data_IF_939255816429
#
_entry.id   IF_939255816429
#
_cell.length_a   1.000
_cell.length_b   1.000
_cell.length_c   1.000
_cell.angle_alpha   90.00
_cell.angle_beta   90.00
_cell.angle_gamma   90.00
#
_symmetry.space_group_name_H-M   'P 1'
#
loop_
_entity.id
_entity.type
_entity.pdbx_description
1 polymer ?
#
# COMPACT_ATOMS: atom_id res chain seq x y z
N UNK A 1 18.06 -1.24 1.12
CA UNK A 1 19.25 -2.09 2.06
C UNK A 1 18.39 -2.79 2.98
N UNK A 2 18.53 -3.79 2.83
CA UNK A 2 18.14 -5.32 3.77
C UNK A 2 17.17 -4.32 5.21
N UNK A 3 16.49 -4.13 5.64
CA UNK A 3 16.69 -3.76 7.31
C UNK A 3 17.14 -4.39 8.40
N UNK A 4 17.13 -5.90 7.81
CA UNK A 4 17.68 -6.62 8.94
C UNK A 4 19.07 -6.59 9.18
N UNK A 5 19.55 -6.21 7.87
CA UNK A 5 21.24 -6.00 7.91
C UNK A 5 21.15 -4.69 9.07
N UNK A 6 20.50 -3.21 8.74
CA UNK A 6 20.66 -2.22 9.49
C UNK A 6 20.57 -2.48 10.94
N UNK A 7 19.27 -3.52 11.90
CA UNK A 7 19.15 -3.77 12.81
C UNK A 7 20.27 -4.51 13.27
N UNK A 8 20.76 -5.24 12.76
CA UNK A 8 22.20 -6.15 13.33
C UNK A 8 23.11 -5.35 13.51
N UNK A 9 23.74 -4.26 12.08
CA UNK A 9 24.78 -3.05 12.34
C UNK A 9 24.15 -2.37 13.64
N UNK A 10 23.00 -1.78 13.90
CA UNK A 10 22.68 -1.28 15.24
C UNK A 10 23.38 -1.83 16.44
N UNK A 11 22.80 -2.99 16.42
CA UNK A 11 23.49 -4.30 17.72
C UNK A 11 24.85 -4.36 17.33
N UNK A 12 25.18 -4.16 16.30
CA UNK A 12 26.93 -4.53 16.02
C UNK A 12 27.97 -2.89 16.87
N UNK A 13 27.31 -1.59 16.63
CA UNK A 13 27.39 -0.64 17.22
C UNK A 13 27.10 -0.55 18.66
N UNK A 14 26.90 -1.65 19.52
CA UNK A 14 26.83 -1.23 20.69
C UNK A 14 28.27 -1.98 21.52
N UNK A 15 28.81 -1.26 22.21
CA UNK A 15 30.21 -1.70 23.03
C UNK A 15 29.54 -2.20 24.57
N UNK A 16 30.23 -3.65 24.88
CA UNK A 16 30.08 -4.17 26.04
C UNK A 16 30.69 -4.44 27.14
N UNK A 17 30.87 -4.02 28.05
CA UNK A 17 31.41 -3.32 29.18
C UNK A 17 31.40 -4.46 30.15
N UNK A 18 32.53 -5.19 30.52
CA UNK A 18 32.42 -6.13 31.30
C UNK A 18 32.37 -6.09 33.21
N UNK A 19 31.40 -5.93 33.29
CA UNK A 19 31.09 -5.78 35.10
C UNK A 19 31.56 -6.83 35.77
N UNK A 20 31.95 -5.88 37.03
CA UNK A 20 31.90 -6.57 38.38
C UNK A 20 30.37 -6.99 38.91
N UNK A 21 30.12 -7.75 39.01
CA UNK A 21 28.93 -8.38 39.37
C UNK A 21 28.62 -8.17 40.67
N UNK A 22 29.24 -8.07 41.77
CA UNK A 22 29.10 -7.99 43.22
C UNK A 22 28.64 -6.89 43.07
N UNK A 23 29.86 -5.72 43.24
CA UNK A 23 29.99 -4.37 43.01
C UNK A 23 28.62 -3.44 42.05
N UNK A 24 28.55 -4.20 41.23
CA UNK A 24 27.22 -3.55 39.99
C UNK A 24 26.21 -3.60 41.09
N UNK A 25 25.78 -5.20 41.86
CA UNK A 25 24.81 -5.48 42.44
C UNK A 25 24.30 -4.57 43.72
N UNK A 26 25.44 -4.41 44.45
CA UNK A 26 25.61 -3.67 45.56
C UNK A 26 25.45 -1.97 44.93
N UNK A 27 25.65 -1.41 43.92
CA UNK A 27 25.17 0.05 43.41
C UNK A 27 24.19 0.25 43.14
N UNK A 28 23.07 -0.32 42.78
CA UNK A 28 21.71 -0.77 41.81
C UNK A 28 20.94 -1.40 42.77
N UNK A 29 21.40 -1.81 43.67
CA UNK A 29 19.96 -2.39 45.13
C UNK A 29 19.70 -3.83 44.52
N UNK A 30 20.76 -4.61 43.67
CA UNK A 30 20.19 -6.04 43.60
C UNK A 30 20.67 -6.66 44.76
N UNK A 31 19.91 -7.66 45.33
CA UNK A 31 19.90 -8.38 46.78
C UNK A 31 20.81 -9.35 46.63
N UNK A 32 21.57 -9.96 46.95
CA UNK A 32 23.03 -11.02 46.61
C UNK A 32 22.16 -12.39 46.48
N UNK A 33 21.04 -12.69 47.18
CA UNK A 33 20.50 -13.90 46.77
C UNK A 33 20.10 -13.93 45.09
N UNK A 34 19.95 -12.87 44.80
CA UNK A 34 19.45 -12.77 43.35
C UNK A 34 20.44 -13.62 42.36
N UNK A 35 20.15 -14.40 41.25
CA UNK A 35 21.25 -14.87 40.72
C UNK A 35 21.32 -14.45 38.81
N UNK A 36 22.39 -13.94 38.33
CA UNK A 36 22.51 -13.89 37.01
C UNK A 36 22.29 -15.37 36.59
N UNK A 37 21.87 -14.93 34.88
CA UNK A 37 21.90 -16.35 34.34
C UNK A 37 22.90 -16.78 33.87
N UNK A 38 23.87 -15.57 33.35
CA UNK A 38 25.22 -15.80 32.79
C UNK A 38 25.83 -15.92 33.38
N UNK A 39 27.72 -16.99 33.66
CA UNK A 39 28.61 -16.53 34.17
C UNK A 39 29.23 -15.16 34.50
N UNK A 40 29.28 -14.34 33.40
CA UNK A 40 29.55 -13.02 33.14
C UNK A 40 28.97 -12.05 33.26
N UNK A 41 28.97 -10.83 33.19
CA UNK A 41 28.25 -9.67 33.05
C UNK A 41 28.83 -8.51 32.16
N UNK A 42 28.10 -8.44 30.74
CA UNK A 42 28.23 -7.25 30.06
C UNK A 42 26.87 -6.38 29.54
N UNK A 43 27.41 -5.31 29.94
CA UNK A 43 26.27 -3.98 29.97
C UNK A 43 26.30 -3.62 28.74
N UNK A 44 25.61 -3.57 28.04
CA UNK A 44 25.63 -2.81 26.56
C UNK A 44 25.39 -1.16 26.52
N UNK A 45 26.47 -0.07 25.62
CA UNK A 45 26.31 0.91 25.92
C UNK A 45 26.42 1.47 24.19
N UNK A 46 25.93 2.33 23.94
CA UNK A 46 26.00 3.26 21.93
C UNK A 46 27.60 3.55 22.13
N UNK A 47 28.54 3.25 21.41
CA UNK A 47 29.63 3.55 20.71
C UNK A 47 29.32 5.26 20.30
N UNK A 48 27.85 5.58 19.96
CA UNK A 48 28.20 7.34 19.57
C UNK A 48 28.44 7.76 20.94
N UNK A 49 27.71 7.54 21.94
CA UNK A 49 28.04 7.92 23.56
C UNK A 49 29.72 7.96 23.55
N UNK A 50 30.35 7.01 23.88
CA UNK A 50 32.24 7.19 24.01
C UNK A 50 32.57 8.26 22.85
N UNK A 51 32.39 8.21 21.41
CA UNK A 51 32.52 8.77 20.44
C UNK A 51 32.77 9.82 20.80
N UNK A 52 31.37 10.85 21.07
CA UNK A 52 31.16 12.39 21.57
C UNK A 52 32.20 12.40 22.81
N UNK A 53 32.48 11.81 23.69
CA UNK A 53 33.49 12.14 24.32
C UNK A 53 34.76 11.74 24.94
N UNK A 54 35.00 11.44 23.59
CA UNK A 54 36.70 10.55 23.93
C UNK A 54 37.70 11.78 24.43
N UNK A 55 37.58 13.47 24.39
CA UNK A 55 38.10 14.14 24.93
C UNK A 55 38.25 14.25 26.47
N UNK A 56 36.92 13.40 27.19
CA UNK A 56 36.95 13.12 28.72
C UNK A 56 37.44 12.07 28.88
N UNK A 57 38.16 12.28 30.25
CA UNK A 57 38.54 10.83 30.52
C UNK A 57 37.46 10.18 30.91
N UNK A 58 37.07 9.39 30.16
CA UNK A 58 35.82 8.52 30.48
C UNK A 58 36.07 7.27 31.64
N UNK A 59 36.16 7.77 32.98
CA UNK A 59 35.54 7.29 33.77
C UNK A 59 34.81 6.73 34.07
N UNK A 60 34.60 5.30 33.05
CA UNK A 60 33.73 4.05 32.64
C UNK A 60 32.93 3.90 34.78
N UNK A 61 33.60 4.36 35.58
CA UNK A 61 33.02 4.23 37.24
C UNK A 61 32.45 5.35 36.93
N UNK A 62 31.81 6.91 36.59
CA UNK A 62 30.95 7.39 36.52
C UNK A 62 30.10 7.37 35.68
N UNK A 63 29.66 6.62 34.63
CA UNK A 63 28.66 6.61 33.69
C UNK A 63 27.61 6.59 33.86
N UNK A 64 26.44 7.65 33.35
CA UNK A 64 25.26 7.24 33.93
C UNK A 64 24.54 6.51 33.45
N UNK A 65 23.13 5.85 34.50
CA UNK A 65 22.54 4.77 34.45
C UNK A 65 22.04 4.78 32.92
N UNK A 66 22.18 5.84 32.46
CA UNK A 66 20.68 5.73 31.43
C UNK A 66 21.24 5.41 30.01
N UNK A 67 22.70 5.37 30.20
CA UNK A 67 23.20 4.98 28.74
C UNK A 67 22.88 3.38 29.04
N UNK A 68 23.10 2.59 29.95
CA UNK A 68 22.68 1.43 30.05
C UNK A 68 21.97 1.06 29.92
N UNK A 69 20.46 1.60 29.87
CA UNK A 69 19.48 1.28 29.65
C UNK A 69 18.98 1.51 28.31
N UNK A 70 19.51 2.50 27.50
CA UNK A 70 19.00 2.71 25.91
C UNK A 70 19.79 1.42 25.91
N UNK A 71 21.17 1.02 26.32
CA UNK A 71 21.58 -0.25 25.91
C UNK A 71 21.46 -1.23 25.42
N UNK A 72 20.33 -1.45 27.02
CA UNK A 72 20.36 -2.57 26.90
C UNK A 72 18.45 -3.17 26.50
N UNK A 73 18.13 -1.80 26.12
CA UNK A 73 16.57 -1.83 25.49
C UNK A 73 16.87 -1.74 24.40
N UNK A 74 18.04 -1.62 23.06
CA UNK A 74 18.41 -1.48 22.06
C UNK A 74 19.16 -2.90 21.75
N UNK A 75 19.71 -3.34 23.03
CA UNK A 75 20.17 -4.87 22.35
C UNK A 75 18.68 -6.16 22.49
N UNK A 76 17.55 -5.91 23.53
CA UNK A 76 16.54 -6.59 23.61
C UNK A 76 15.77 -6.25 22.52
N UNK A 77 15.39 -5.38 21.66
CA UNK A 77 14.49 -4.92 20.98
C UNK A 77 15.26 -5.02 19.37
N UNK A 78 16.64 -5.79 19.16
CA UNK A 78 17.14 -5.97 17.95
C UNK A 78 17.44 -7.26 17.93
N UNK A 79 17.49 -8.00 19.03
CA UNK A 79 17.69 -9.66 18.89
C UNK A 79 16.97 -10.38 20.12
N UNK A 80 16.19 -11.18 20.47
CA UNK A 80 15.25 -10.90 21.15
C UNK A 80 15.91 -12.65 21.56
N UNK A 81 17.25 -13.11 21.10
CA UNK A 81 17.82 -14.77 21.68
C UNK A 81 19.20 -14.27 21.77
N UNK A 82 19.67 -13.13 22.14
CA UNK A 82 20.58 -12.21 22.82
C UNK A 82 20.88 -12.60 24.30
N UNK A 83 21.98 -14.18 24.54
CA UNK A 83 22.52 -14.95 25.73
C UNK A 83 22.15 -13.54 26.18
N UNK A 84 22.42 -12.48 26.72
CA UNK A 84 22.35 -11.96 28.19
C UNK A 84 20.65 -11.01 28.44
N UNK A 85 20.04 -10.93 27.11
CA UNK A 85 18.65 -10.52 27.86
C UNK A 85 17.94 -10.76 29.09
N UNK A 86 17.98 -12.05 29.27
CA UNK A 86 17.20 -11.78 30.71
C UNK A 86 18.04 -11.67 31.77
N UNK A 87 19.35 -11.29 31.85
CA UNK A 87 20.20 -10.69 32.67
C UNK A 87 19.91 -9.38 32.33
N UNK A 88 19.19 -8.53 31.27
CA UNK A 88 19.32 -7.05 31.26
C UNK A 88 17.23 -7.22 32.10
N UNK A 89 16.82 -7.58 31.58
CA UNK A 89 15.50 -7.61 31.72
C UNK A 89 15.48 -7.50 33.24
N UNK A 90 16.34 -8.57 34.12
CA UNK A 90 16.69 -8.39 35.66
C UNK A 90 16.99 -7.26 36.22
N UNK A 91 18.25 -6.93 35.22
CA UNK A 91 18.50 -5.44 35.40
C UNK A 91 17.56 -4.53 35.61
N UNK A 92 17.22 -4.44 34.77
CA UNK A 92 16.36 -3.25 34.30
C UNK A 92 14.81 -2.86 35.38
N UNK A 93 14.14 -4.07 36.24
CA UNK A 93 13.44 -4.28 37.44
C UNK A 93 14.13 -3.31 38.37
N UNK A 94 15.48 -3.82 38.73
CA UNK A 94 16.22 -2.98 39.82
C UNK A 94 16.32 -1.05 39.52
N UNK A 95 16.42 -1.30 38.63
CA UNK A 95 17.04 0.44 38.57
C UNK A 95 15.41 0.97 38.68
N UNK A 96 15.46 1.82 39.42
CA UNK A 96 14.19 3.23 39.67
C UNK A 96 13.88 3.89 38.24
N UNK A 97 13.07 4.18 38.11
CA UNK A 97 12.62 5.43 37.00
C UNK A 97 12.98 4.43 35.64
N UNK A 98 13.12 3.18 35.38
CA UNK A 98 12.97 2.96 34.32
C UNK A 98 12.63 2.89 32.81
N UNK A 99 10.89 3.14 33.76
CA UNK A 99 10.04 3.27 32.51
C UNK A 99 10.01 4.80 32.29
N UNK A 100 10.40 5.92 32.68
CA UNK A 100 10.08 7.07 32.40
C UNK A 100 11.59 7.41 31.85
N UNK A 101 12.75 6.85 32.34
CA UNK A 101 13.62 7.16 31.16
C UNK A 101 13.45 6.69 29.85
N UNK A 102 12.87 5.43 29.43
CA UNK A 102 12.94 4.37 28.41
C UNK A 102 12.27 5.48 27.49
N UNK A 103 11.13 5.94 27.84
CA UNK A 103 10.24 6.67 27.31
C UNK A 103 10.39 7.87 26.71
N UNK A 104 11.02 8.58 28.00
CA UNK A 104 11.63 10.51 27.39
C UNK A 104 13.36 9.90 26.20
N UNK A 105 13.64 8.56 26.14
CA UNK A 105 14.69 8.41 25.16
C UNK A 105 14.06 8.00 23.75
N UNK A 106 12.69 7.11 23.93
CA UNK A 106 11.84 7.22 22.69
C UNK A 106 11.69 8.67 22.52
N UNK A 107 10.78 9.01 22.94
CA UNK A 107 10.66 10.79 22.50
C UNK A 107 11.64 11.20 22.23
N UNK A 108 12.91 11.25 22.86
CA UNK A 108 13.84 12.52 22.09
C UNK A 108 14.52 11.18 20.49
N UNK A 109 14.41 10.44 20.38
CA UNK A 109 14.97 9.63 19.20
C UNK A 109 13.53 9.92 17.73
N UNK A 110 12.26 10.48 18.41
CA UNK A 110 11.02 10.97 17.29
C UNK A 110 11.32 11.71 17.21
N UNK A 111 11.60 12.47 17.82
CA UNK A 111 11.61 14.44 17.67
C UNK A 111 13.15 14.43 16.76
N UNK A 112 14.14 13.97 17.33
CA UNK A 112 15.51 13.96 16.44
C UNK A 112 15.42 13.04 14.83
N UNK A 113 13.62 12.65 14.71
CA UNK A 113 13.87 11.73 12.95
C UNK A 113 14.61 10.59 12.75
N UNK A 114 14.94 9.97 14.39
CA UNK A 114 15.92 8.71 14.33
C UNK A 114 15.04 7.80 14.91
N UNK A 115 13.82 7.48 13.69
CA UNK A 115 12.79 6.84 13.82
C UNK A 115 13.16 4.63 14.17
N UNK A 116 14.22 4.39 13.43
CA UNK A 116 14.78 2.76 13.42
C UNK A 116 15.53 3.23 14.82
N UNK A 117 15.98 3.85 15.79
CA UNK A 117 16.20 4.06 16.97
C UNK A 117 15.56 3.97 17.83
N UNK A 118 14.32 4.34 17.86
CA UNK A 118 13.14 4.61 18.29
C UNK A 118 12.06 3.24 18.03
N UNK A 119 12.21 2.95 16.81
CA UNK A 119 11.73 1.34 16.97
C UNK A 119 12.56 0.44 17.62
N UNK A 120 13.47 0.35 17.66
CA UNK A 120 14.14 -0.84 18.33
C UNK A 120 13.96 -0.51 19.83
N UNK A 121 14.32 0.78 20.43
CA UNK A 121 13.54 1.04 21.51
C UNK A 121 12.16 0.82 22.20
N UNK A 122 11.46 0.70 21.48
CA UNK A 122 10.17 0.29 21.28
C UNK A 122 9.87 -1.00 21.49
N UNK A 123 10.78 -1.68 20.55
CA UNK A 123 10.80 -3.20 20.80
C UNK A 123 10.69 -3.92 21.65
N UNK A 124 12.49 -3.44 22.16
CA UNK A 124 12.57 -3.41 23.79
C UNK A 124 12.44 -3.64 24.82
N UNK A 125 11.57 -2.30 25.12
CA UNK A 125 10.35 -2.13 25.82
C UNK A 125 9.00 -2.85 25.48
N UNK A 126 8.75 -3.24 24.65
CA UNK A 126 7.68 -3.93 24.42
C UNK A 126 8.06 -5.49 24.87
N UNK A 127 9.32 -6.14 24.84
CA UNK A 127 9.74 -7.05 25.36
C UNK A 127 9.51 -6.98 26.77
N UNK A 128 10.31 -6.47 27.49
CA UNK A 128 10.11 -6.09 28.86
C UNK A 128 8.53 -5.72 29.41
N UNK A 129 8.06 -5.18 29.21
CA UNK A 129 6.63 -4.43 29.93
C UNK A 129 5.52 -5.65 29.37
N UNK A 130 5.20 -5.70 28.24
CA UNK A 130 4.53 -6.40 27.47
C UNK A 130 3.31 -5.50 27.06
N UNK A 131 2.98 -3.89 27.56
CA UNK A 131 2.53 -3.30 27.65
C UNK A 131 1.81 -3.02 25.82
N UNK A 132 0.08 -3.10 25.44
CA UNK A 132 -0.34 -3.02 24.01
C UNK A 132 -0.36 -1.87 24.12
N UNK A 133 -0.04 -0.39 24.57
CA UNK A 133 0.09 0.85 24.22
C UNK A 133 1.51 1.04 23.79
N UNK A 134 2.18 0.34 24.43
CA UNK A 134 3.79 0.07 22.97
C UNK A 134 3.63 -0.85 21.85
N UNK A 135 3.05 -1.63 21.85
CA UNK A 135 2.73 -2.52 20.35
C UNK A 135 2.40 -1.08 19.33
N UNK A 136 1.16 -0.73 19.97
CA UNK A 136 0.41 0.11 18.94
C UNK A 136 1.33 1.22 18.13
N UNK A 137 2.18 1.85 19.19
CA UNK A 137 3.55 2.66 19.06
C UNK A 137 4.36 1.77 18.28
N UNK A 138 4.74 1.05 18.21
CA UNK A 138 5.90 -0.03 17.25
C UNK A 138 5.46 0.51 15.88
N UNK A 139 3.69 -0.47 15.67
CA UNK A 139 3.21 -0.31 13.90
C UNK A 139 3.04 0.89 14.16
N UNK A 140 3.27 2.28 14.82
CA UNK A 140 3.05 3.50 14.29
C UNK A 140 4.23 3.91 13.29
N UNK A 141 5.38 3.79 14.07
CA UNK A 141 6.66 3.97 14.09
C UNK A 141 7.25 2.89 13.03
N UNK A 142 6.77 1.95 12.77
CA UNK A 142 7.20 1.27 11.96
C UNK A 142 6.53 1.61 10.57
N UNK A 143 4.79 1.92 10.42
CA UNK A 143 4.73 2.65 9.20
C UNK A 143 5.07 4.20 8.52
N UNK A 144 5.53 4.72 9.82
CA UNK A 144 6.87 6.18 9.58
C UNK A 144 8.05 5.65 8.72
N UNK A 145 8.64 4.30 9.11
CA UNK A 145 9.39 3.80 8.78
C UNK A 145 9.45 3.51 7.00
N UNK A 146 7.88 2.78 7.08
CA UNK A 146 8.03 2.39 5.80
C UNK A 146 7.65 3.51 4.67
N UNK A 147 7.03 4.43 5.14
CA UNK A 147 7.08 5.63 4.23
C UNK A 147 8.14 6.50 4.08
N UNK A 148 9.15 6.36 4.94
CA UNK A 148 10.50 7.40 4.71
C UNK A 148 11.49 6.04 3.53
N UNK A 149 10.79 4.65 3.53
CA UNK A 149 11.60 3.63 2.97
C UNK A 149 10.83 2.78 3.01
N UNK A 150 10.87 1.98 1.73
CA UNK A 150 9.52 0.93 1.39
C UNK A 150 9.96 -0.75 1.75
N UNK A 151 11.75 -0.25 1.62
CA UNK A 151 11.78 -1.50 1.88
C UNK A 151 11.67 -2.42 3.30
N UNK A 152 11.28 -0.98 4.37
CA UNK A 152 11.00 -1.34 5.64
C UNK A 152 9.59 -2.81 5.92
N UNK A 153 9.08 -2.64 4.77
CA UNK A 153 7.18 -2.98 4.88
C UNK A 153 7.39 -4.48 5.17
N UNK A 154 8.37 -5.49 4.85
CA UNK A 154 8.49 -6.62 5.35
C UNK A 154 8.31 -7.33 6.86
N UNK A 155 9.23 -5.69 7.41
CA UNK A 155 9.27 -5.91 8.64
C UNK A 155 7.89 -5.60 9.75
N UNK A 156 7.41 -4.61 8.74
CA UNK A 156 5.80 -4.46 9.29
C UNK A 156 5.06 -5.50 9.50
N UNK A 157 5.34 -5.92 8.21
CA UNK A 157 4.59 -7.37 8.37
C UNK A 157 4.44 -7.99 9.26
N UNK A 158 5.77 -8.26 9.71
CA UNK A 158 6.29 -9.25 10.78
C UNK A 158 5.39 -8.72 12.01
N UNK A 159 5.66 -7.56 12.38
CA UNK A 159 4.91 -7.16 13.68
C UNK A 159 3.44 -7.45 13.24
N UNK A 160 2.65 -6.76 12.27
CA UNK A 160 1.49 -7.06 12.38
C UNK A 160 1.15 -8.26 12.72
N UNK A 161 1.90 -9.80 11.64
CA UNK A 161 1.37 -11.26 12.41
C UNK A 161 1.54 -11.40 12.76
N UNK A 162 2.70 -10.70 13.78
CA UNK A 162 3.03 -11.56 15.46
C UNK A 162 1.25 -10.75 16.24
N UNK A 163 1.19 -9.31 15.89
CA UNK A 163 -0.08 -9.16 16.63
C UNK A 163 -1.40 -10.10 16.50
N UNK A 164 -1.34 -10.30 15.47
CA UNK A 164 -2.75 -11.11 14.41
C UNK A 164 -2.76 -12.35 15.24
N UNK A 165 -1.40 -13.40 15.10
CA UNK A 165 -1.11 -14.35 15.60
C UNK A 165 -1.12 -14.70 16.60
N UNK A 166 -1.08 -13.91 17.78
CA UNK A 166 -1.41 -14.27 19.04
C UNK A 166 -2.00 -13.08 19.69
N UNK A 167 -2.88 -12.77 18.86
CA UNK A 167 -4.45 -12.45 18.84
C UNK A 167 -4.41 -10.83 20.37
N UNK A 168 -3.62 -9.85 19.85
CA UNK A 168 -3.42 -9.08 20.19
C UNK A 168 -4.63 -8.57 20.85
N UNK A 169 -5.11 -7.61 21.88
CA UNK A 169 -6.75 -7.11 21.52
C UNK A 169 -6.52 -5.31 21.62
N UNK A 170 -5.80 -5.80 20.39
CA UNK A 170 -5.71 -4.39 19.67
C UNK A 170 -6.21 -3.94 18.35
N UNK A 171 -6.76 -2.88 17.30
CA UNK A 171 -6.94 -2.95 16.36
C UNK A 171 -6.52 -2.48 15.48
N UNK A 172 -5.28 -1.64 15.54
CA UNK A 172 -4.48 -1.12 15.27
C UNK A 172 -3.57 -2.18 14.12
N UNK A 173 -3.24 -3.14 14.16
CA UNK A 173 -2.47 -4.12 13.22
C UNK A 173 -3.29 -4.12 11.82
N UNK A 174 -4.61 -4.17 12.18
CA UNK A 174 -5.84 -4.39 10.62
C UNK A 174 -5.92 -3.31 10.22
N UNK A 175 -5.55 -1.79 10.90
CA UNK A 175 -5.34 -0.53 9.84
C UNK A 175 -3.83 -0.32 9.15
N UNK A 176 -2.55 -0.82 10.01
CA UNK A 176 -1.67 -0.61 9.20
C UNK A 176 -1.51 -2.08 8.01
N UNK A 177 -2.18 -2.99 8.48
CA UNK A 177 -2.45 -4.07 7.21
C UNK A 177 -2.98 -3.46 6.11
N UNK A 178 -4.25 -2.79 6.68
CA UNK A 178 -5.00 -2.32 5.49
C UNK A 178 -4.22 -1.13 4.50
N UNK A 179 -3.15 -0.72 5.36
CA UNK A 179 -2.53 0.91 4.42
C UNK A 179 -1.70 0.28 3.28
N UNK A 180 -1.20 -1.19 4.43
CA UNK A 180 0.20 -1.61 3.42
C UNK A 180 -0.75 -2.58 2.17
N UNK A 181 -1.52 -3.05 2.50
CA UNK A 181 -2.39 -3.60 1.31
C UNK A 181 -3.11 -2.73 -0.12
N UNK A 182 -3.46 -1.52 0.87
CA UNK A 182 -3.72 -0.47 -0.43
C UNK A 182 -2.60 -0.06 -1.39
N UNK A 183 -1.19 0.30 -0.60
CA UNK A 183 -0.36 0.78 -1.37
C UNK A 183 0.69 -0.39 -2.18
N UNK A 184 -0.36 -1.88 -2.16
CA UNK A 184 0.23 -2.86 -2.93
C UNK A 184 -0.72 -2.95 -3.92
N UNK A 185 -1.71 -2.28 -4.21
CA UNK A 185 -2.51 -2.15 -5.13
C UNK A 185 -4.08 -3.16 -4.72
N UNK A 186 -3.86 -4.16 -3.89
CA UNK A 186 -4.45 -5.46 -2.94
C UNK A 186 -5.97 -4.16 -2.37
N UNK A 187 -7.10 -3.69 -3.36
CA UNK A 187 -8.04 -3.05 -2.33
C UNK A 187 -9.09 -3.87 -1.91
N UNK A 188 -8.83 -5.38 -2.46
CA UNK A 188 -9.76 -6.36 -1.77
C UNK A 188 -9.53 -6.72 -0.80
N UNK A 189 -8.41 -7.04 -0.42
CA UNK A 189 -7.47 -7.12 0.74
C UNK A 189 -7.85 -6.11 1.76
N UNK A 190 -7.57 -4.69 1.06
CA UNK A 190 -7.43 -4.07 2.45
C UNK A 190 -8.50 -3.70 2.78
N UNK A 191 -10.30 -3.58 2.17
CA UNK A 191 -11.33 -3.67 2.25
C UNK A 191 -11.76 -4.95 3.62
N UNK A 192 -10.90 -5.86 3.10
CA UNK A 192 -11.28 -6.76 4.51
C UNK A 192 -10.11 -6.18 5.51
N UNK A 193 -9.55 -5.96 5.44
CA UNK A 193 -8.64 -5.59 6.45
C UNK A 193 -9.05 -4.31 7.42
N UNK A 194 -9.53 -3.03 6.76
CA UNK A 194 -10.19 -2.25 7.32
C UNK A 194 -11.13 -2.66 8.18
N UNK A 195 -12.09 -3.20 7.52
CA UNK A 195 -13.47 -4.07 8.41
C UNK A 195 -12.75 -4.60 9.23
N UNK A 196 -12.08 -5.25 9.39
CA UNK A 196 -11.28 -6.33 10.95
C UNK A 196 -11.01 -5.18 11.67
N UNK A 197 -10.27 -4.23 11.41
CA UNK A 197 -10.10 -2.98 12.30
C UNK A 197 -11.39 -2.22 13.06
N UNK A 198 -12.21 -1.82 12.62
CA UNK A 198 -13.58 -1.75 12.84
C UNK A 198 -14.16 -2.72 14.19
N UNK A 199 -14.12 -4.50 13.30
CA UNK A 199 -14.78 -5.27 14.06
C UNK A 199 -13.77 -5.42 15.62
N UNK A 200 -12.87 -5.12 15.49
CA UNK A 200 -11.93 -5.48 16.70
C UNK A 200 -11.86 -3.80 17.31
N UNK A 201 -12.83 -3.19 16.99
CA UNK A 201 -12.98 -1.94 18.16
C UNK A 201 -12.07 -0.52 17.90
N UNK A 202 -11.42 -0.65 16.79
CA UNK A 202 -11.05 0.34 15.99
C UNK A 202 -11.67 1.43 16.10
N UNK A 203 -11.17 2.80 16.18
CA UNK A 203 -11.76 4.17 16.09
C UNK A 203 -11.89 5.05 15.09
N UNK A 204 -12.77 5.34 14.89
CA UNK A 204 -13.05 6.32 13.73
C UNK A 204 -12.69 7.70 14.15
N UNK A 205 -11.14 8.25 13.61
CA UNK A 205 -10.46 9.28 13.47
C UNK A 205 -10.49 10.02 11.80
N UNK A 206 -10.60 11.42 12.09
CA UNK A 206 -10.77 11.78 10.34
C UNK A 206 -9.71 11.26 9.75
N UNK A 207 -8.62 10.53 10.12
CA UNK A 207 -7.39 9.84 8.99
C UNK A 207 -8.15 8.62 8.27
N UNK A 208 -8.50 7.66 9.85
CA UNK A 208 -8.93 6.42 9.27
C UNK A 208 -10.82 6.64 8.38
N UNK A 209 -11.30 7.80 8.60
CA UNK A 209 -12.16 7.88 7.61
C UNK A 209 -11.29 8.22 6.32
N UNK A 210 -10.48 8.74 5.72
CA UNK A 210 -9.96 9.15 4.41
C UNK A 210 -9.33 8.10 4.19
N UNK A 211 -8.50 6.86 5.22
CA UNK A 211 -7.90 6.03 4.21
C UNK A 211 -9.30 5.03 3.76
N UNK A 212 -10.44 4.77 4.91
CA UNK A 212 -11.43 3.33 4.87
C UNK A 212 -12.31 4.10 3.01
N UNK A 213 -12.81 5.55 3.08
CA UNK A 213 -12.67 5.92 1.95
C UNK A 213 -12.43 5.68 0.88
N UNK A 214 -11.03 5.98 0.79
CA UNK A 214 -9.97 5.77 -0.22
C UNK A 214 -10.23 4.05 -1.04
N UNK A 215 -10.58 3.01 0.48
CA UNK A 215 -10.00 1.61 0.21
C UNK A 215 -11.41 1.25 -0.79
N UNK A 216 -12.65 1.56 -0.05
CA UNK A 216 -13.69 1.53 -0.22
C UNK A 216 -14.37 2.14 -2.16
N UNK A 217 -13.43 3.39 -2.14
CA UNK A 217 -13.93 3.90 -3.24
C UNK A 217 -13.42 2.95 -4.61
N UNK A 218 -12.20 2.66 -4.30
CA UNK A 218 -11.43 2.38 -5.17
C UNK A 218 -11.62 0.31 -5.44
N UNK A 219 -11.61 0.08 -4.03
CA UNK A 219 -12.62 -1.38 -4.24
C UNK A 219 -14.12 -1.53 -5.25
N UNK A 220 -14.66 -0.45 -4.59
CA UNK A 220 -16.33 -0.40 -5.70
C UNK A 220 -15.91 0.12 -7.05
N UNK A 221 -14.58 0.80 -7.32
CA UNK A 221 -15.06 1.22 -9.03
C UNK A 221 -14.41 -0.22 -9.75
N UNK A 222 -13.13 -1.01 -8.94
CA UNK A 222 -12.61 -2.67 -9.45
C UNK A 222 -14.15 -3.30 -9.72
N UNK A 223 -14.59 -3.68 -8.71
CA UNK A 223 -15.60 -4.11 -8.64
C UNK A 223 -16.83 -4.03 -9.37
N UNK A 224 -16.92 -2.84 -10.03
CA UNK A 224 -17.67 -1.97 -11.06
C UNK A 224 -18.07 -2.55 -12.47
N UNK A 225 -16.38 -2.36 -12.63
CA UNK A 225 -15.49 -3.15 -13.67
C UNK A 225 -15.71 -4.26 -14.29
N UNK A 226 -15.21 -4.95 -12.95
CA UNK A 226 -15.58 -6.89 -12.55
C UNK A 226 -17.06 -6.96 -13.56
N UNK A 227 -18.33 -6.43 -12.88
CA UNK A 227 -19.59 -6.63 -12.99
C UNK A 227 -20.03 -5.91 -14.30
N UNK A 228 -19.08 -5.34 -15.24
CA UNK A 228 -19.72 -5.25 -16.71
C UNK A 228 -20.38 -6.66 -17.48
N UNK A 229 -19.29 -7.89 -17.48
CA UNK A 229 -19.57 -8.66 -17.90
C UNK A 229 -20.63 -9.41 -17.29
N UNK A 230 -21.28 -9.73 -15.88
CA UNK A 230 -21.97 -10.66 -15.24
C UNK A 230 -23.32 -9.78 -15.08
N UNK A 231 -23.15 -8.46 -14.51
CA UNK A 231 -24.57 -7.61 -13.68
C UNK A 231 -24.30 -6.33 -14.80
N UNK A 232 -24.46 -6.26 -15.34
CA UNK A 232 -24.37 -4.63 -16.20
C UNK A 232 -25.16 -3.70 -15.03
N UNK A 233 -26.46 -3.82 -14.89
CA UNK A 233 -26.93 -3.06 -14.03
C UNK A 233 -26.78 -2.73 -12.82
N UNK A 234 -25.81 -3.50 -12.19
CA UNK A 234 -25.26 -3.18 -10.77
C UNK A 234 -24.24 -2.68 -10.96
N UNK A 235 -23.53 -2.78 -12.09
CA UNK A 235 -22.19 -2.33 -11.85
C UNK A 235 -22.92 -0.31 -12.03
N UNK A 236 -23.78 -0.39 -13.09
CA UNK A 236 -23.99 0.92 -13.39
C UNK A 236 -24.72 1.75 -12.07
N UNK A 237 -25.17 1.11 -10.81
CA UNK A 237 -25.51 1.45 -9.63
C UNK A 237 -24.02 2.19 -8.79
N UNK A 238 -23.21 2.00 -8.58
CA UNK A 238 -22.18 1.48 -8.29
C UNK A 238 -20.85 3.02 -9.32
N UNK A 239 -20.92 2.98 -10.45
CA UNK A 239 -20.75 4.32 -10.94
C UNK A 239 -21.24 5.28 -11.12
N UNK A 240 -22.71 5.13 -10.88
CA UNK A 240 -23.35 6.36 -10.95
C UNK A 240 -23.05 6.93 -9.56
N UNK A 241 -22.63 6.38 -8.52
CA UNK A 241 -22.22 7.08 -7.05
C UNK A 241 -21.11 7.36 -7.02
N UNK A 242 -20.27 6.84 -7.77
CA UNK A 242 -18.64 7.14 -7.73
C UNK A 242 -18.48 8.69 -9.02
N UNK A 243 -19.53 8.17 -9.61
CA UNK A 243 -19.62 9.36 -10.59
C UNK A 243 -20.19 10.89 -9.84
N UNK A 244 -20.24 10.42 -8.67
CA UNK A 244 -21.34 12.11 -8.11
C UNK A 244 -20.03 12.60 -6.51
N UNK A 245 -18.96 11.28 -6.70
CA UNK A 245 -17.82 11.89 -5.79
C UNK A 245 -17.07 12.04 -6.76
N UNK A 246 -16.45 11.44 -7.53
CA UNK A 246 -15.45 12.28 -8.67
C UNK A 246 -15.74 12.80 -10.30
N UNK A 247 -16.69 13.18 -9.65
CA UNK A 247 -17.10 14.07 -11.61
C UNK A 247 -16.41 14.34 -12.37
N UNK A 248 -15.31 14.60 -11.94
CA UNK A 248 -13.98 15.00 -13.24
C UNK A 248 -13.40 13.54 -13.63
N UNK A 249 -13.93 12.53 -12.96
CA UNK A 249 -12.77 11.04 -13.35
C UNK A 249 -13.53 10.81 -14.91
N UNK A 250 -13.23 10.80 -16.16
CA UNK A 250 -13.62 10.49 -17.29
C UNK A 250 -13.75 9.06 -17.82
N UNK A 251 -13.12 8.14 -16.93
CA UNK A 251 -13.26 6.72 -16.80
C UNK A 251 -14.58 6.17 -16.03
N UNK A 252 -14.80 6.74 -15.19
CA UNK A 252 -16.16 6.56 -14.54
C UNK A 252 -17.59 6.47 -15.82
N UNK A 253 -17.58 7.31 -16.38
CA UNK A 253 -18.35 7.69 -17.53
C UNK A 253 -17.70 7.28 -18.68
N UNK A 254 -17.05 6.24 -18.99
CA UNK A 254 -16.44 5.68 -19.87
C UNK A 254 -17.04 4.12 -19.49
N UNK A 255 -16.88 3.94 -18.17
CA UNK A 255 -17.47 2.53 -17.88
C UNK A 255 -19.20 2.83 -17.84
N UNK A 256 -19.97 3.70 -17.52
CA UNK A 256 -21.12 3.72 -17.82
C UNK A 256 -21.30 3.39 -18.76
N UNK A 257 -20.87 4.23 -20.10
CA UNK A 257 -20.95 4.30 -21.83
C UNK A 257 -21.19 2.82 -21.84
N UNK A 258 -20.21 1.71 -21.35
CA UNK A 258 -20.14 0.40 -21.85
C UNK A 258 -20.88 -0.33 -20.60
N UNK A 259 -21.60 0.11 -19.97
CA UNK A 259 -22.61 -0.72 -18.73
C UNK A 259 -24.29 -0.38 -19.87
N UNK A 260 -24.34 0.57 -20.34
CA UNK A 260 -25.78 0.93 -21.04
C UNK A 260 -25.38 0.04 -21.90
N UNK A 261 -24.37 0.15 -22.72
CA UNK A 261 -24.50 -0.51 -24.09
C UNK A 261 -24.87 -1.71 -23.83
N UNK A 262 -24.13 -2.74 -22.88
CA UNK A 262 -24.41 -3.82 -22.45
C UNK A 262 -26.05 -4.13 -22.24
N UNK A 263 -26.48 -3.37 -21.87
CA UNK A 263 -27.92 -3.21 -21.50
C UNK A 263 -28.79 -3.02 -22.56
N UNK A 264 -28.43 -2.85 -24.05
CA UNK A 264 -29.07 -2.00 -25.14
C UNK A 264 -29.37 -0.86 -24.91
N UNK A 265 -29.39 -0.29 -24.25
CA UNK A 265 -29.46 1.42 -23.65
C UNK A 265 -28.34 2.40 -24.52
N UNK A 266 -28.56 2.36 -26.61
CA UNK A 266 -27.58 3.07 -26.93
C UNK A 266 -27.59 4.03 -26.18
N UNK A 267 -28.72 4.77 -26.23
CA UNK A 267 -28.41 6.47 -26.08
C UNK A 267 -28.08 7.39 -24.40
N UNK A 268 -28.61 5.97 -23.73
CA UNK A 268 -27.61 6.79 -22.53
C UNK A 268 -26.34 6.17 -22.16
N UNK A 269 -26.23 5.08 -23.18
CA UNK A 269 -24.01 4.84 -23.58
C UNK A 269 -23.88 5.90 -24.38
N UNK A 270 -24.15 6.60 -25.28
CA UNK A 270 -23.71 7.53 -26.26
C UNK A 270 -23.66 9.13 -25.06
N UNK A 271 -24.79 9.47 -24.14
CA UNK A 271 -24.92 10.42 -23.51
C UNK A 271 -23.44 10.39 -22.50
N UNK A 272 -23.21 9.26 -21.64
CA UNK A 272 -22.34 8.71 -20.74
C UNK A 272 -20.93 8.98 -21.14
N UNK A 273 -20.77 8.30 -22.68
CA UNK A 273 -19.20 8.54 -23.21
C UNK A 273 -19.10 10.05 -23.70
N UNK A 274 -20.27 10.82 -24.57
CA UNK A 274 -20.01 12.30 -24.34
C UNK A 274 -19.40 13.14 -23.03
N UNK A 275 -19.60 12.63 -21.72
CA UNK A 275 -19.66 12.97 -20.49
C UNK A 275 -18.34 12.56 -20.41
N UNK A 276 -17.93 11.37 -21.05
CA UNK A 276 -16.17 11.36 -20.39
C UNK A 276 -15.23 11.61 -21.63
N UNK A 277 -15.94 12.03 -22.72
CA UNK A 277 -14.96 13.27 -23.63
C UNK A 277 -14.84 14.67 -23.36
N UNK A 278 -15.81 15.27 -22.61
CA UNK A 278 -15.90 16.65 -22.34
C UNK A 278 -14.99 16.82 -21.48
N UNK A 279 -14.82 15.36 -20.31
CA UNK A 279 -13.51 15.49 -19.26
C UNK A 279 -12.28 15.35 -19.98
N UNK A 280 -11.97 14.31 -20.76
CA UNK A 280 -11.07 13.90 -21.60
C UNK A 280 -10.95 14.04 -22.79
N UNK A 281 -10.59 14.92 -24.00
CA UNK A 281 -11.07 14.17 -25.41
C UNK A 281 -9.99 13.57 -26.12
N UNK A 282 -9.18 12.83 -25.26
CA UNK A 282 -7.92 12.15 -26.13
C UNK A 282 -7.97 10.59 -25.63
N UNK A 283 -9.15 9.89 -24.75
CA UNK A 283 -9.18 8.93 -24.79
C UNK A 283 -9.74 8.08 -26.12
N UNK A 284 -8.90 7.26 -26.63
CA UNK A 284 -9.21 6.11 -27.97
C UNK A 284 -10.22 5.24 -28.13
N UNK A 285 -10.65 4.61 -26.99
CA UNK A 285 -11.36 3.96 -26.36
C UNK A 285 -12.96 4.48 -26.52
N UNK A 286 -12.88 5.63 -25.73
CA UNK A 286 -14.15 6.36 -25.82
C UNK A 286 -14.67 6.78 -27.12
N UNK A 287 -13.56 6.93 -28.01
CA UNK A 287 -13.76 7.23 -29.42
C UNK A 287 -14.41 6.31 -30.15
N UNK A 288 -13.59 4.84 -30.02
CA UNK A 288 -14.17 4.04 -30.90
C UNK A 288 -15.92 3.67 -30.04
N UNK A 289 -16.06 3.32 -28.51
CA UNK A 289 -16.90 3.14 -28.17
C UNK A 289 -18.76 3.99 -28.70
N UNK A 290 -18.13 5.63 -28.97
CA UNK A 290 -18.77 6.42 -29.72
C UNK A 290 -19.41 5.92 -31.06
N UNK A 291 -18.31 5.10 -31.78
CA UNK A 291 -18.66 4.86 -33.35
C UNK A 291 -19.43 3.30 -32.46
N UNK A 292 -19.40 2.50 -32.28
CA UNK A 292 -20.17 1.49 -31.82
C UNK A 292 -21.28 1.67 -31.66
N UNK A 293 -21.99 2.45 -30.33
CA UNK A 293 -22.92 2.69 -30.23
C UNK A 293 -24.04 3.30 -31.08
N UNK A 294 -23.54 4.64 -31.77
CA UNK A 294 -23.64 5.24 -33.22
C UNK A 294 -24.16 4.37 -34.17
N UNK A 295 -23.55 3.30 -34.39
CA UNK A 295 -23.56 2.55 -35.52
C UNK A 295 -24.81 1.21 -34.90
N UNK A 296 -24.83 1.03 -33.54
CA UNK A 296 -25.86 0.13 -33.19
C UNK A 296 -27.39 0.72 -33.16
N UNK A 297 -27.25 2.08 -33.29
CA UNK A 297 -28.44 2.76 -33.30
C UNK A 297 -29.33 2.72 -34.95
N UNK A 298 -28.29 2.55 -36.09
CA UNK A 298 -28.67 2.88 -37.35
C UNK A 298 -27.86 4.35 -37.76
N UNK A 299 -27.50 5.12 -36.81
CA UNK A 299 -26.71 6.59 -37.22
C UNK A 299 -25.46 6.30 -37.76
N UNK A 300 -25.23 5.66 -38.98
CA UNK A 300 -23.78 4.96 -39.45
C UNK A 300 -23.24 6.37 -39.97
N UNK A 301 -23.17 7.36 -40.65
CA UNK A 301 -22.49 8.62 -40.73
C UNK A 301 -21.83 9.22 -39.68
N UNK A 302 -22.50 9.21 -38.40
CA UNK A 302 -21.93 9.32 -37.37
C UNK A 302 -20.91 8.79 -36.58
N UNK A 303 -21.10 7.32 -36.75
CA UNK A 303 -20.63 6.06 -36.45
C UNK A 303 -19.14 6.20 -37.06
N UNK A 304 -19.15 6.82 -38.50
CA UNK A 304 -17.78 6.56 -39.41
C UNK A 304 -17.15 7.52 -38.75
N UNK A 305 -17.71 9.17 -38.64
CA UNK A 305 -17.00 10.16 -37.83
C UNK A 305 -16.26 9.78 -37.29
N UNK A 306 -16.99 9.51 -36.00
CA UNK A 306 -16.16 8.32 -35.05
C UNK A 306 -14.78 7.57 -35.02
N UNK A 307 -15.25 6.60 -35.70
CA UNK A 307 -14.55 5.87 -36.27
C UNK A 307 -13.51 6.29 -37.30
N UNK A 308 -13.51 7.18 -37.76
CA UNK A 308 -12.28 8.13 -39.00
C UNK A 308 -11.69 8.01 -37.75
N UNK A 309 -12.00 9.10 -36.91
CA UNK A 309 -11.27 10.10 -35.99
C UNK A 309 -10.33 8.97 -35.30
N UNK A 310 -11.04 7.80 -34.92
CA UNK A 310 -9.86 6.71 -33.99
C UNK A 310 -8.82 6.26 -34.90
N UNK A 311 -9.50 5.92 -36.14
CA UNK A 311 -8.32 4.99 -37.26
C UNK A 311 -7.14 6.03 -37.47
N UNK A 312 -7.31 7.09 -37.45
CA UNK A 312 -6.20 8.21 -37.80
C UNK A 312 -5.61 7.94 -36.70
N UNK A 313 -5.79 7.92 -35.32
CA UNK A 313 -4.84 7.62 -34.35
C UNK A 313 -4.03 6.37 -34.05
N UNK A 314 -4.61 5.61 -34.42
CA UNK A 314 -4.53 3.84 -34.11
C UNK A 314 -4.02 3.03 -35.18
N UNK A 315 -4.45 4.08 -36.32
CA UNK A 315 -4.54 2.38 -37.67
C UNK A 315 -5.06 1.19 -37.32
N UNK A 316 -5.61 0.82 -36.86
CA UNK A 316 -6.22 -0.34 -36.32
C UNK A 316 -7.07 -1.06 -37.21
N UNK A 317 -6.42 -2.22 -38.13
CA UNK A 317 -7.65 -2.93 -38.78
C UNK A 317 -9.34 -3.21 -38.33
N UNK A 318 -9.40 -3.46 -37.18
CA UNK A 318 -10.93 -3.71 -36.61
C UNK A 318 -11.67 -2.59 -36.58
N UNK A 319 -11.16 -1.06 -36.59
CA UNK A 319 -11.90 -0.08 -36.72
C UNK A 319 -11.62 0.32 -37.96
N UNK A 320 -10.49 0.01 -38.98
CA UNK A 320 -11.27 -0.16 -40.74
C UNK A 320 -12.38 -0.56 -40.87
N UNK A 321 -12.43 -2.31 -40.31
CA UNK A 321 -13.54 -2.87 -40.33
C UNK A 321 -14.61 -2.39 -40.17
N UNK A 322 -14.93 -2.24 -39.12
CA UNK A 322 -16.16 -0.95 -38.54
C UNK A 322 -16.74 -0.08 -39.10
N UNK A 323 -15.73 1.05 -40.03
CA UNK A 323 -15.75 1.81 -41.42
C UNK A 323 -16.55 0.93 -42.10
N UNK A 324 -16.17 0.33 -42.71
CA UNK A 324 -16.42 -0.13 -43.85
C UNK A 324 -17.94 -0.95 -43.74
N UNK A 325 -18.09 -2.04 -42.86
CA UNK A 325 -19.51 -2.21 -42.07
C UNK A 325 -20.72 -1.01 -42.43
N UNK A 326 -20.39 0.48 -41.49
CA UNK A 326 -20.85 1.23 -41.78
C UNK A 326 -21.52 1.87 -43.21
N UNK A 327 -20.14 2.02 -44.14
CA UNK A 327 -20.35 1.98 -45.57
C UNK A 327 -21.35 0.97 -45.90
N UNK A 328 -21.28 0.00 -46.07
CA UNK A 328 -21.69 -1.17 -46.43
C UNK A 328 -23.54 -0.96 -45.76
N UNK A 329 -24.10 -0.78 -44.78
CA UNK A 329 -24.98 -0.04 -44.48
C UNK A 329 -25.57 1.11 -44.76
N UNK A 330 -25.07 2.09 -45.12
CA UNK A 330 -25.69 2.93 -46.28
C UNK A 330 -25.39 2.56 -47.53
N UNK A 331 -25.17 1.07 -48.15
CA UNK A 331 -24.87 0.95 -49.32
C UNK A 331 -24.30 1.58 -50.41
N UNK A 332 -23.02 2.14 -50.00
CA UNK A 332 -21.78 3.52 -50.11
C UNK A 332 -20.54 2.03 -50.17
N UNK A 333 -21.37 1.29 -51.65
CA UNK A 333 -20.01 0.57 -51.77
C UNK A 333 -18.56 1.03 -52.85
N UNK A 334 -18.35 2.26 -53.25
CA UNK A 334 -17.45 2.83 -53.43
C UNK A 334 -16.82 3.19 -52.22
N UNK A 335 -17.13 4.02 -50.80
CA UNK A 335 -16.07 3.97 -49.77
C UNK A 335 -15.94 2.79 -48.92
N UNK A 336 -16.52 1.90 -49.28
CA UNK A 336 -16.78 0.31 -49.27
C UNK A 336 -15.48 -0.38 -49.14
N UNK A 337 -15.35 -0.44 -50.55
CA UNK A 337 -14.13 -0.73 -51.44
C UNK A 337 -12.93 -0.22 -50.67
N UNK A 338 -13.01 1.38 -51.12
CA UNK A 338 -11.46 1.70 -50.76
C UNK A 338 -11.53 1.73 -49.08
N UNK A 339 -11.85 1.51 -48.32
CA UNK A 339 -11.53 1.21 -46.69
C UNK A 339 -11.06 -0.51 -46.79
N UNK A 340 -11.64 -1.57 -47.72
CA UNK A 340 -11.75 -2.81 -48.05
C UNK A 340 -9.95 -2.81 -48.26
N UNK A 341 -9.67 -1.83 -49.51
CA UNK A 341 -8.24 -2.10 -49.77
C UNK A 341 -7.58 -1.65 -48.64
N UNK A 342 -7.64 -0.95 -48.06
CA UNK A 342 -6.86 -0.47 -46.89
C UNK A 342 -6.58 -1.19 -45.69
N UNK A 343 -7.84 -1.72 -45.46
CA UNK A 343 -7.54 -2.91 -44.24
C UNK A 343 -7.07 -4.01 -44.66
N UNK A 344 -7.09 -4.33 -46.37
CA UNK A 344 -6.40 -5.69 -46.59
C UNK A 344 -4.68 -5.27 -46.78
N UNK A 345 -4.30 -3.97 -46.71
CA UNK A 345 -2.83 -3.76 -46.77
C UNK A 345 -2.46 -3.32 -45.53
N UNK A 346 -3.31 -3.22 -44.21
CA UNK A 346 -2.93 -3.67 -43.01
C UNK A 346 -2.98 -4.50 -42.35
N UNK A 347 -3.59 -5.60 -42.57
CA UNK A 347 -3.95 -7.16 -42.25
C UNK A 347 -4.65 -8.02 -43.45
N UNK A 348 -4.27 -8.62 -44.66
CA UNK A 348 -4.34 -8.96 -45.70
C UNK A 348 -5.30 -10.71 -45.12
N UNK A 349 -4.55 -11.06 -43.80
CA UNK A 349 -5.27 -12.19 -42.70
C UNK A 349 -5.65 -12.17 -41.77
N UNK A 350 -6.19 -11.22 -41.63
CA UNK A 350 -7.64 -10.65 -41.02
C UNK A 350 -8.69 -11.70 -41.32
N UNK A 351 -9.73 -12.39 -40.53
CA UNK A 351 -10.60 -13.19 -40.63
C UNK A 351 -11.94 -12.45 -41.36
N UNK A 352 -12.49 -10.93 -40.59
CA UNK A 352 -12.97 -10.06 -41.00
C UNK A 352 -12.31 -9.42 -42.23
N UNK A 353 -11.81 -9.34 -42.69
CA UNK A 353 -10.85 -8.64 -43.77
C UNK A 353 -11.38 -9.31 -44.62
N UNK A 354 -10.97 -10.77 -44.81
CA UNK A 354 -11.34 -12.05 -45.54
C UNK A 354 -13.14 -11.60 -46.03
N UNK A 355 -13.50 -12.64 -45.22
CA UNK A 355 -15.50 -12.14 -44.89
C UNK A 355 -16.07 -10.80 -45.65
N UNK A 356 -15.11 -9.53 -45.56
CA UNK A 356 -15.83 -8.71 -46.19
C UNK A 356 -15.34 -8.41 -47.62
N UNK A 357 -14.01 -9.08 -47.70
CA UNK A 357 -13.76 -8.77 -48.74
C UNK A 357 -14.29 -10.32 -50.52
N UNK A 358 -14.97 -11.00 -49.51
CA UNK A 358 -15.84 -12.21 -50.12
C UNK A 358 -17.31 -11.25 -50.63
N UNK A 359 -18.25 -10.86 -49.20
CA UNK A 359 -19.32 -10.08 -49.28
C UNK A 359 -18.90 -8.62 -50.35
N UNK A 360 -18.35 -8.11 -50.47
CA UNK A 360 -18.43 -6.66 -51.36
C UNK A 360 -18.01 -7.40 -52.98
N UNK A 361 -17.23 -7.83 -53.34
CA UNK A 361 -16.50 -8.72 -54.06
C UNK A 361 -17.29 -9.85 -55.29
N UNK A 362 -18.03 -10.78 -54.60
CA UNK A 362 -19.17 -11.58 -55.02
C UNK A 362 -20.36 -11.89 -54.45
N UNK A 363 -20.68 -10.39 -54.07
CA UNK A 363 -22.25 -10.19 -54.26
C UNK A 363 -22.17 -9.31 -55.58
#
# INVERSE_FOLDING_TARGET
>A
MDYKVKIKERLGKLLFLEMNKDGFKENIGIPSYVTFKNKDLYLPISSEYISSNINDEIKIKNLPIYYFIEGMFIAIGSDENLRFNDDYELILDYIKDTETCIKSLISKRIEDKRYLDAYLLLKGYYTYSKDLEVMKKILLVGETIKEEESSFKDILLEDIDYCISNRLKIAEPYLYKAIVLKDEGDFKGAKVAINEYFNNGGKVTPEVEIINNDINNISDYENAIELLAEDPAKSIEILLRLGEEFEENPLIYYYLGIAFRKLENYHKAIYYLKESVKRESGILEVIVELGLNYACIGEFEEAIKYFKKAFEASRDVEICTNIIMCYLNLNDLENAKLHLDIAKNLNSEDEIVKQLDTMINKG
#
